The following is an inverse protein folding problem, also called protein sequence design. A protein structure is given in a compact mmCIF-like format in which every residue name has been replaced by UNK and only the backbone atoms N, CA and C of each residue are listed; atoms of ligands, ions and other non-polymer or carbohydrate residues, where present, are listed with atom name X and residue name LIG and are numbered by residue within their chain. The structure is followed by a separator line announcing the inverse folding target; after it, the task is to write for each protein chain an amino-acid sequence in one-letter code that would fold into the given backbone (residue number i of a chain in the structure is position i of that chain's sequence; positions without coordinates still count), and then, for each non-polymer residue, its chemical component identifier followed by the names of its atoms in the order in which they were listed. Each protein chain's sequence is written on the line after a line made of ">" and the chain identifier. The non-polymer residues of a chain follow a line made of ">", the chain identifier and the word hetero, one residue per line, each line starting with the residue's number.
data_IF_412948586097
#
_entry.id   IF_412948586097
#
_cell.length_a   1.000
_cell.length_b   1.000
_cell.length_c   1.000
_cell.angle_alpha   90.00
_cell.angle_beta   90.00
_cell.angle_gamma   90.00
#
_symmetry.space_group_name_H-M   'P 1'
#
loop_
_entity.id
_entity.type
_entity.pdbx_description
1 polymer ?
#
# COMPACT_ATOMS: atom_id res chain seq x y z
N UNK A 1 8.15 -9.43 -7.90
CA UNK A 1 9.06 -8.26 -8.44
C UNK A 1 9.28 -7.60 -7.18
N UNK A 2 10.78 -7.09 -7.23
CA UNK A 2 10.56 -6.41 -5.66
C UNK A 2 10.94 -4.82 -5.82
N UNK A 3 9.92 -4.58 -5.60
CA UNK A 3 9.08 -2.95 -5.68
C UNK A 3 10.16 -2.01 -5.43
N UNK A 4 10.77 -1.29 -5.42
CA UNK A 4 11.75 -0.19 -4.96
C UNK A 4 11.35 1.03 -4.90
N UNK A 5 11.74 2.02 -3.93
CA UNK A 5 11.94 2.82 -3.37
C UNK A 5 11.23 4.10 -5.13
N UNK A 6 10.86 4.53 -4.65
CA UNK A 6 10.06 5.51 -5.80
C UNK A 6 9.44 5.15 -7.14
N UNK A 7 9.11 3.89 -6.77
CA UNK A 7 8.26 2.96 -7.43
C UNK A 7 6.65 3.36 -7.38
N UNK A 8 5.61 3.46 -8.57
CA UNK A 8 4.27 3.92 -8.40
C UNK A 8 3.47 2.29 -8.30
N UNK A 9 2.96 2.27 -7.23
CA UNK A 9 2.40 0.98 -6.58
C UNK A 9 0.30 1.52 -5.69
N UNK A 10 0.19 0.32 -6.15
CA UNK A 10 -1.51 -0.14 -5.49
C UNK A 10 -1.63 -1.04 -4.91
N UNK A 11 -2.73 -0.97 -3.19
CA UNK A 11 -2.86 -2.32 -3.10
C UNK A 11 -3.67 -3.13 -3.34
N UNK A 12 -2.99 -4.36 -3.27
CA UNK A 12 -4.12 -5.56 -3.62
C UNK A 12 -5.18 -6.02 -2.43
N UNK A 13 -6.47 -5.73 -2.83
CA UNK A 13 -7.73 -5.91 -2.26
C UNK A 13 -8.09 -7.06 -1.30
N UNK A 14 -7.72 -8.24 -2.14
CA UNK A 14 -7.45 -9.39 -1.65
C UNK A 14 -6.34 -10.23 -0.14
N UNK A 15 -5.22 -9.78 -0.68
CA UNK A 15 -4.58 -9.67 0.25
C UNK A 15 -4.14 -9.02 1.14
N UNK A 16 -5.06 -7.61 1.09
CA UNK A 16 -4.74 -6.69 2.53
C UNK A 16 -5.96 -6.58 3.33
N UNK A 17 -7.03 -7.33 2.57
CA UNK A 17 -8.34 -7.67 3.58
C UNK A 17 -8.18 -9.17 4.82
N UNK A 18 -7.55 -10.04 4.41
CA UNK A 18 -6.80 -11.23 4.86
C UNK A 18 -5.77 -11.34 6.16
N UNK A 19 -5.11 -9.67 5.76
CA UNK A 19 -3.91 -9.23 6.71
C UNK A 19 -3.41 -8.90 7.73
N UNK A 20 -2.90 -9.48 8.83
CA UNK A 20 -2.68 -8.41 10.09
C UNK A 20 -2.73 -7.11 10.23
N UNK A 21 -2.45 -6.23 9.09
CA UNK A 21 -2.26 -4.90 8.71
C UNK A 21 -3.83 -4.29 8.37
N UNK A 22 -4.95 -5.24 8.50
CA UNK A 22 -6.46 -4.85 8.22
C UNK A 22 -7.11 -4.95 9.56
N UNK A 23 -6.24 -5.74 10.45
CA UNK A 23 -7.05 -5.62 11.92
C UNK A 23 -7.11 -4.27 12.95
N UNK A 24 -5.31 -3.14 11.84
CA UNK A 24 -5.19 -2.17 12.46
C UNK A 24 -6.38 -1.35 12.49
N UNK A 25 -6.76 -1.35 11.19
CA UNK A 25 -7.73 -0.60 10.15
C UNK A 25 -9.49 -0.72 10.51
N UNK A 26 -10.24 0.15 9.99
CA UNK A 26 -11.91 -0.25 9.72
C UNK A 26 -11.51 -1.33 9.07
N UNK A 27 -13.00 -2.07 8.66
CA UNK A 27 -13.23 -3.36 7.67
C UNK A 27 -13.35 -2.83 6.17
N UNK A 28 -13.49 -2.00 5.74
CA UNK A 28 -13.77 -0.83 4.81
C UNK A 28 -13.17 -0.06 4.62
N UNK A 29 -11.58 -0.60 3.91
CA UNK A 29 -11.22 0.03 2.92
C UNK A 29 -11.67 1.11 1.96
N UNK A 30 -10.87 1.98 2.36
CA UNK A 30 -11.29 3.33 0.81
C UNK A 30 -10.76 3.24 -0.15
N UNK A 31 -11.51 3.51 -1.30
CA UNK A 31 -11.06 3.12 -2.68
C UNK A 31 -9.72 3.70 -3.38
N UNK A 32 -9.41 4.81 -2.55
CA UNK A 32 -7.85 4.99 -3.38
C UNK A 32 -6.65 4.47 -2.71
N UNK A 33 -7.03 3.50 -1.85
CA UNK A 33 -6.16 2.58 -1.54
C UNK A 33 -5.68 1.18 -3.04
N UNK A 34 -6.71 1.34 -3.74
CA UNK A 34 -7.11 0.46 -5.03
C UNK A 34 -6.91 0.67 -6.14
N UNK A 35 -7.14 1.97 -6.50
CA UNK A 35 -7.86 2.72 -7.23
C UNK A 35 -6.70 3.99 -7.31
N UNK A 36 -6.23 4.47 -7.08
CA UNK A 36 -4.45 5.58 -7.17
C UNK A 36 -3.47 5.10 -6.78
N UNK A 37 -2.44 5.52 -7.66
CA UNK A 37 -1.24 5.93 -7.64
C UNK A 37 -0.81 6.26 -5.72
N UNK A 38 -0.25 5.15 -5.17
CA UNK A 38 0.73 5.28 -4.12
C UNK A 38 2.37 5.10 -4.20
N UNK A 39 2.89 6.17 -3.65
CA UNK A 39 4.64 6.10 -4.19
C UNK A 39 5.34 5.50 -3.02
N UNK A 40 6.04 4.88 -3.16
CA UNK A 40 7.13 4.01 -2.10
C UNK A 40 8.32 4.87 -1.51
N UNK A 41 7.98 5.69 -0.52
CA UNK A 41 8.75 6.11 0.36
C UNK A 41 9.78 5.69 0.78
N UNK A 42 10.32 4.98 1.19
CA UNK A 42 11.17 3.76 2.31
C UNK A 42 10.69 2.26 2.03
N UNK A 43 11.69 1.50 2.42
CA UNK A 43 11.60 -0.08 2.73
C UNK A 43 12.46 -0.60 3.49
N UNK A 44 11.40 -1.41 4.45
CA UNK A 44 12.35 -1.69 5.13
C UNK A 44 12.20 -3.62 5.48
N UNK A 45 12.65 -4.11 5.19
CA UNK A 45 13.13 -5.87 4.74
C UNK A 45 11.60 -5.93 4.16
N UNK A 46 10.74 -6.26 4.66
CA UNK A 46 8.96 -6.72 3.74
C UNK A 46 8.39 -6.16 3.45
N UNK A 47 8.57 -5.16 3.74
CA UNK A 47 7.42 -3.84 4.48
C UNK A 47 8.09 -2.66 3.63
N UNK A 48 6.84 -2.10 2.96
CA UNK A 48 7.04 -0.54 2.15
C UNK A 48 6.34 0.40 2.81
N UNK A 49 7.04 1.29 3.10
CA UNK A 49 5.95 2.84 3.74
C UNK A 49 5.81 3.76 1.96
N UNK A 50 4.24 3.73 1.71
CA UNK A 50 3.44 4.10 1.05
C UNK A 50 2.78 5.29 0.80
N UNK A 51 3.22 6.30 0.64
CA UNK A 51 2.46 7.53 0.56
C UNK A 51 1.65 7.82 -0.80
N UNK A 52 -0.29 7.63 -0.52
CA UNK A 52 -1.06 7.88 -1.42
C UNK A 52 -1.50 8.81 -1.53
N UNK A 53 -1.33 9.11 -3.01
CA UNK A 53 -1.15 11.31 -3.49
C UNK A 53 -2.47 11.65 -3.38
N UNK A 54 -3.47 10.53 -3.53
CA UNK A 54 -5.10 11.39 -4.27
C UNK A 54 -5.73 11.89 -2.94
N UNK A 55 -5.29 11.31 -1.12
CA UNK A 55 -5.92 11.99 -0.35
C UNK A 55 -4.39 12.07 0.56
N UNK A 56 -4.98 13.57 1.29
CA UNK A 56 -3.38 14.39 2.11
C UNK A 56 -4.02 13.36 3.64
N UNK A 57 -3.82 11.76 3.48
CA UNK A 57 -3.58 11.03 4.83
C UNK A 57 -1.85 10.42 5.30
N UNK A 58 -1.94 10.52 6.23
CA UNK A 58 -0.45 9.96 6.98
C UNK A 58 0.05 8.69 5.71
N UNK A 59 1.60 8.38 5.80
CA UNK A 59 2.20 7.25 5.03
C UNK A 59 2.02 5.72 5.60
N UNK A 60 1.25 4.64 5.02
CA UNK A 60 1.23 3.75 5.96
C UNK A 60 2.31 2.52 5.55
N UNK A 61 2.59 1.56 6.26
CA UNK A 61 3.87 0.67 6.13
C UNK A 61 2.91 -0.90 5.49
N UNK A 62 3.05 -0.83 4.57
CA UNK A 62 2.41 -2.09 4.05
C UNK A 62 3.20 -3.12 3.71
N UNK A 63 2.64 -4.58 3.80
CA UNK A 63 3.94 -5.78 3.25
C UNK A 63 4.15 -5.57 1.78
N UNK A 64 5.09 -6.17 1.35
CA UNK A 64 5.06 -6.01 -0.39
C UNK A 64 4.36 -6.71 -1.03
N UNK A 65 3.97 -7.77 -0.55
CA UNK A 65 2.89 -8.89 -1.38
C UNK A 65 1.93 -8.42 -1.25
N UNK A 66 0.93 -7.50 -0.49
CA UNK A 66 0.29 -6.82 -0.69
C UNK A 66 0.33 -5.61 -1.79
N UNK A 67 1.45 -5.27 -2.33
CA UNK A 67 1.11 -3.81 -3.39
C UNK A 67 1.94 -4.60 -4.65
N UNK A 68 1.39 -3.86 -5.50
CA UNK A 68 1.59 -4.35 -7.13
C UNK A 68 1.49 -3.02 -7.74
N UNK A 69 2.82 -2.81 -8.59
CA UNK A 69 3.12 -1.46 -9.52
C UNK A 69 1.52 -1.05 -10.40
N UNK A 70 1.91 0.09 -10.16
CA UNK A 70 0.44 0.79 -10.75
C UNK A 70 0.97 1.02 -12.66
N UNK A 71 0.07 0.32 -13.10
CA UNK A 71 0.05 0.48 -15.00
C UNK A 71 -0.99 1.45 -15.10
#
# INVERSE_FOLDING_TARGET
>A
MTVKKGAMVRAIREKLENSLEAQASDSRFPSYLFESEGEILDVKGDYALVKFGKVPTPNMWLRMDQLEEFK
#
